data_IF_711589969862
#
_entry.id   IF_711589969862
#
_cell.length_a   1.000
_cell.length_b   1.000
_cell.length_c   1.000
_cell.angle_alpha   90.00
_cell.angle_beta   90.00
_cell.angle_gamma   90.00
#
_symmetry.space_group_name_H-M   'P 1'
#
loop_
_entity.id
_entity.type
_entity.pdbx_description
1 polymer ?
#
# COMPACT_ATOMS: atom_id res chain seq x y z
N UNK A 1 4.42 15.01 -15.28
CA UNK A 1 3.37 13.58 -14.52
C UNK A 1 2.79 13.23 -15.41
N UNK A 2 2.78 11.79 -15.53
CA UNK A 2 1.01 10.59 -16.25
C UNK A 2 0.44 11.07 -16.59
N UNK A 3 -0.70 11.38 -17.37
CA UNK A 3 -1.75 11.66 -17.25
C UNK A 3 -2.84 11.04 -16.37
N UNK A 4 -2.55 9.66 -15.80
CA UNK A 4 -3.33 8.68 -14.88
C UNK A 4 -2.12 8.08 -13.81
N UNK A 5 -2.42 7.86 -12.63
CA UNK A 5 -1.84 7.51 -11.39
C UNK A 5 -1.98 6.26 -11.71
N UNK A 6 -0.96 5.32 -11.24
CA UNK A 6 -0.06 3.75 -11.64
C UNK A 6 -1.53 3.47 -9.93
N UNK A 7 -2.34 2.63 -10.03
CA UNK A 7 -3.20 2.05 -9.60
C UNK A 7 -2.63 0.68 -8.99
N UNK A 8 -2.35 0.22 -8.20
CA UNK A 8 -1.79 -0.87 -7.05
C UNK A 8 -3.15 -1.42 -6.26
N UNK A 9 -3.38 -2.46 -6.74
CA UNK A 9 -4.65 -3.00 -5.84
C UNK A 9 -4.48 -4.39 -5.40
N UNK A 10 -4.60 -4.22 -3.51
CA UNK A 10 -4.57 -5.86 -3.53
C UNK A 10 -5.76 -6.29 -2.46
N UNK A 11 -6.13 -7.08 -3.09
CA UNK A 11 -7.58 -8.03 -2.83
C UNK A 11 -7.42 -9.32 -1.80
N UNK A 12 -8.26 -9.22 -0.63
CA UNK A 12 -7.73 -10.53 0.53
C UNK A 12 -9.15 -10.98 0.27
N UNK A 13 -8.82 -12.05 0.87
CA UNK A 13 -9.90 -13.26 0.81
C UNK A 13 -9.95 -13.82 2.46
N UNK A 14 -10.86 -14.04 2.99
CA UNK A 14 -10.69 -15.02 4.27
C UNK A 14 -11.38 -16.09 3.94
N UNK A 15 -10.76 -16.82 5.13
CA UNK A 15 -11.70 -18.12 5.36
C UNK A 15 -12.26 -18.34 5.93
N UNK A 16 -13.61 -19.16 5.73
CA UNK A 16 -14.56 -19.48 6.84
C UNK A 16 -14.31 -20.74 7.91
N UNK A 17 -13.48 -21.10 7.41
CA UNK A 17 -12.26 -22.18 8.64
C UNK A 17 -12.04 -21.84 9.49
N UNK A 18 -10.97 -22.67 10.53
CA UNK A 18 -10.26 -22.15 11.69
C UNK A 18 -8.67 -21.24 11.66
N UNK A 19 -8.61 -21.60 10.33
CA UNK A 19 -7.16 -21.09 10.52
C UNK A 19 -7.58 -19.83 9.51
N UNK A 20 -6.64 -18.63 10.14
CA UNK A 20 -5.58 -17.39 9.86
C UNK A 20 -5.44 -17.65 8.35
N UNK A 21 -5.96 -17.26 6.63
CA UNK A 21 -5.47 -16.54 6.07
C UNK A 21 -4.65 -15.17 5.93
N UNK A 22 -3.51 -15.34 5.60
CA UNK A 22 -2.53 -14.35 5.07
C UNK A 22 -1.79 -14.29 4.49
N UNK A 23 -1.23 -12.86 3.41
CA UNK A 23 -0.97 -12.61 2.06
C UNK A 23 0.23 -11.52 2.88
N UNK A 24 1.52 -11.73 2.13
CA UNK A 24 2.61 -11.33 2.65
C UNK A 24 3.22 -10.32 1.02
N UNK A 25 2.53 -9.19 -0.01
CA UNK A 25 2.73 -8.58 -0.82
C UNK A 25 3.30 -7.99 -0.77
N UNK A 26 4.50 -7.49 -2.44
CA UNK A 26 6.07 -6.80 -1.94
C UNK A 26 6.10 -6.39 -3.76
N UNK A 27 6.37 -4.89 -3.36
CA UNK A 27 6.42 -4.50 -4.39
C UNK A 27 7.84 -3.57 -4.20
N UNK A 28 8.66 -3.11 -5.43
CA UNK A 28 9.80 -2.46 -5.73
C UNK A 28 9.33 -1.79 -6.91
N UNK A 29 9.11 -0.30 -6.58
CA UNK A 29 8.97 0.73 -7.15
C UNK A 29 10.40 1.68 -7.24
N UNK A 30 10.92 1.47 -8.59
CA UNK A 30 11.90 2.48 -9.11
C UNK A 30 11.76 3.34 -10.16
N UNK A 31 11.63 5.23 -9.40
CA UNK A 31 11.61 6.29 -9.87
C UNK A 31 12.97 6.77 -10.36
N UNK A 32 12.99 6.42 -11.80
CA UNK A 32 14.24 6.70 -12.57
C UNK A 32 14.60 8.09 -12.62
N UNK A 33 15.46 8.50 -13.17
CA UNK A 33 16.37 10.06 -12.94
C UNK A 33 15.20 11.36 -13.65
N UNK A 34 14.37 12.10 -13.50
CA UNK A 34 14.01 13.25 -13.79
C UNK A 34 12.42 12.29 -13.87
N UNK A 35 12.10 11.24 -13.57
CA UNK A 35 10.60 10.70 -13.59
C UNK A 35 9.81 11.26 -12.73
N UNK A 36 8.61 11.19 -13.24
CA UNK A 36 7.24 11.86 -12.46
C UNK A 36 6.15 10.94 -12.33
N UNK A 37 5.95 9.92 -10.83
CA UNK A 37 4.70 9.23 -11.34
C UNK A 37 3.90 9.35 -9.49
N UNK A 38 2.53 9.09 -9.75
CA UNK A 38 1.42 9.36 -8.41
C UNK A 38 1.23 7.42 -8.74
N UNK A 39 1.16 7.47 -7.31
CA UNK A 39 1.13 5.65 -6.95
C UNK A 39 -0.78 5.80 -5.92
N UNK A 40 -1.45 5.12 -6.72
CA UNK A 40 -2.39 4.68 -5.50
C UNK A 40 -1.99 3.38 -4.88
N UNK A 41 -2.35 2.75 -3.61
CA UNK A 41 -2.13 1.79 -3.27
C UNK A 41 -3.38 1.53 -2.52
N UNK A 42 -4.32 0.39 -2.93
CA UNK A 42 -5.68 -0.01 -2.26
C UNK A 42 -5.27 -1.33 -1.82
N UNK A 43 -5.49 -1.35 -0.73
CA UNK A 43 -6.12 -2.85 -0.33
C UNK A 43 -7.52 -2.62 0.77
N UNK A 44 -8.22 -4.14 -0.04
CA UNK A 44 -9.63 -4.11 0.30
C UNK A 44 -9.91 -5.77 0.51
N UNK A 45 -11.10 -6.28 0.97
CA UNK A 45 -11.71 -7.32 1.51
C UNK A 45 -12.49 -7.55 0.56
N UNK A 46 -12.52 -8.80 -0.15
CA UNK A 46 -13.21 -9.43 -1.15
C UNK A 46 -13.80 -10.40 -0.70
N UNK A 47 -15.25 -11.24 -0.81
CA UNK A 47 -16.01 -12.26 -0.08
C UNK A 47 -16.61 -11.24 1.08
N UNK A 48 -17.83 -11.90 1.99
CA UNK A 48 -18.94 -11.93 2.91
C UNK A 48 -19.13 -10.35 2.98
N UNK A 49 -20.23 -10.19 2.84
CA UNK A 49 -21.03 -8.19 2.91
C UNK A 49 -20.41 -7.87 4.48
N UNK A 50 -19.94 -8.19 4.84
CA UNK A 50 -19.10 -8.02 6.62
C UNK A 50 -18.06 -8.36 7.13
N UNK A 51 -17.04 -8.70 5.97
CA UNK A 51 -15.68 -8.84 6.28
C UNK A 51 -15.02 -9.90 7.11
N UNK A 52 -14.03 -10.86 5.49
CA UNK A 52 -13.61 -12.14 6.60
C UNK A 52 -12.33 -11.44 7.24
N UNK A 53 -11.83 -12.79 8.24
CA UNK A 53 -10.55 -12.31 8.84
C UNK A 53 -9.76 -13.26 8.25
N UNK A 54 -8.71 -12.04 8.06
CA UNK A 54 -7.62 -12.21 7.52
C UNK A 54 -6.26 -11.17 7.79
N UNK A 55 -5.05 -12.02 7.69
CA UNK A 55 -3.80 -10.87 7.78
C UNK A 55 -3.35 -10.38 6.32
N UNK A 56 -3.36 -9.05 6.26
CA UNK A 56 -2.39 -8.63 5.26
C UNK A 56 -1.34 -7.83 5.99
N UNK A 57 0.03 -8.27 5.14
CA UNK A 57 1.22 -8.02 5.31
C UNK A 57 2.03 -7.27 4.28
N UNK A 58 1.46 -6.25 3.18
CA UNK A 58 2.41 -5.60 2.58
C UNK A 58 3.47 -5.29 2.88
N UNK A 59 4.19 -5.30 1.55
CA UNK A 59 5.64 -3.87 2.07
C UNK A 59 5.91 -3.71 0.16
N UNK A 60 5.99 -2.02 0.73
CA UNK A 60 6.56 -1.44 -0.71
C UNK A 60 7.48 -0.45 -0.43
N UNK A 61 8.73 -1.11 -1.22
CA UNK A 61 9.76 -0.18 -1.64
C UNK A 61 9.91 0.52 -2.66
N UNK A 62 10.19 2.47 -2.56
CA UNK A 62 10.36 3.18 -3.15
C UNK A 62 11.80 3.26 -3.64
N UNK A 63 12.23 3.22 -4.32
CA UNK A 63 13.50 4.31 -4.84
C UNK A 63 13.23 4.89 -5.70
N UNK A 64 13.69 6.04 -5.60
CA UNK A 64 13.59 7.60 -6.27
C UNK A 64 14.97 8.10 -6.47
N UNK A 65 15.13 8.29 -7.74
CA UNK A 65 16.52 8.89 -8.45
C UNK A 65 16.82 10.01 -8.02
N UNK A 66 17.71 10.97 -8.80
CA UNK A 66 17.82 12.15 -9.10
C UNK A 66 16.61 13.00 -9.63
N UNK A 67 16.27 13.83 -9.26
CA UNK A 67 15.65 14.83 -9.90
C UNK A 67 14.15 13.95 -10.32
N UNK A 68 13.76 13.02 -9.65
CA UNK A 68 12.70 12.42 -9.81
C UNK A 68 11.22 12.75 -8.73
N UNK A 69 10.03 12.64 -9.10
CA UNK A 69 8.97 13.06 -7.98
C UNK A 69 7.77 11.68 -8.42
N UNK A 70 7.87 11.59 -6.99
CA UNK A 70 6.94 10.56 -6.38
C UNK A 70 5.84 10.69 -5.53
N UNK A 71 4.51 10.36 -5.94
CA UNK A 71 3.53 10.83 -5.12
C UNK A 71 3.00 9.44 -4.23
N UNK A 72 2.77 8.84 -4.01
CA UNK A 72 2.12 7.47 -3.08
C UNK A 72 1.12 8.06 -2.14
N UNK A 73 0.55 7.70 -2.44
CA UNK A 73 -1.33 7.46 -2.01
C UNK A 73 -1.65 5.89 -1.47
N UNK A 74 -2.01 5.93 -0.05
CA UNK A 74 -2.74 4.94 0.63
C UNK A 74 -3.78 4.72 0.96
N UNK A 75 -4.90 3.44 0.74
CA UNK A 75 -6.08 3.52 0.96
C UNK A 75 -6.59 2.15 1.43
N UNK A 76 -7.08 1.90 2.75
CA UNK A 76 -7.54 0.99 3.78
C UNK A 76 -9.16 0.65 3.50
N UNK A 77 -9.39 -0.47 2.78
CA UNK A 77 -10.72 -0.69 2.60
C UNK A 77 -11.00 -2.59 3.24
N UNK A 78 -9.87 -2.75 4.30
CA UNK A 78 -10.37 -4.25 4.86
C UNK A 78 -11.34 -4.25 5.51
N UNK A 79 -11.84 -5.72 6.06
CA UNK A 79 -12.64 -6.36 7.09
C UNK A 79 -12.21 -5.08 8.39
N UNK A 80 -13.41 -4.55 9.30
CA UNK A 80 -12.45 -4.79 10.71
C UNK A 80 -11.96 -5.79 11.16
N UNK A 81 -12.63 -7.39 11.29
CA UNK A 81 -11.91 -8.03 11.60
C UNK A 81 -10.41 -8.68 10.99
N UNK A 82 -9.88 -7.95 9.96
CA UNK A 82 -8.88 -8.02 9.47
C UNK A 82 -7.11 -7.66 10.33
N UNK A 83 -6.15 -8.11 10.23
CA UNK A 83 -5.23 -7.63 10.79
C UNK A 83 -4.52 -7.25 9.41
N UNK A 84 -3.93 -5.65 9.80
CA UNK A 84 -2.81 -5.24 8.84
C UNK A 84 -1.90 -4.62 8.94
N UNK A 85 -0.74 -5.44 8.58
CA UNK A 85 0.28 -5.30 9.20
C UNK A 85 1.59 -4.53 8.12
N UNK A 86 2.06 -3.52 7.67
CA UNK A 86 2.25 -2.56 6.54
C UNK A 86 3.49 -1.78 6.68
N UNK A 87 4.86 -2.06 5.64
CA UNK A 87 5.96 -1.37 5.54
C UNK A 87 5.86 -0.51 4.35
N UNK A 88 6.56 1.05 4.31
CA UNK A 88 6.99 1.62 2.99
C UNK A 88 8.24 1.83 3.28
N UNK A 89 9.39 1.67 2.31
CA UNK A 89 10.42 2.05 2.71
C UNK A 89 10.68 3.39 1.40
N UNK A 90 11.31 4.08 1.81
CA UNK A 90 11.53 5.36 0.44
C UNK A 90 13.36 5.80 0.57
N UNK A 91 14.12 5.18 -0.38
CA UNK A 91 15.06 5.78 -0.51
C UNK A 91 15.54 7.06 -1.93
N UNK A 92 15.99 7.83 -1.17
CA UNK A 92 16.08 8.84 -1.73
C UNK A 92 17.24 9.41 -2.40
N UNK A 93 18.20 9.10 -3.73
CA UNK A 93 19.38 9.99 -3.78
C UNK A 93 19.04 11.43 -4.66
N UNK A 94 19.53 12.23 -4.04
CA UNK A 94 19.19 13.74 -4.41
C UNK A 94 18.05 13.87 -5.00
N UNK A 95 17.49 14.40 -4.41
CA UNK A 95 15.54 14.84 -4.82
C UNK A 95 15.67 15.40 -3.90
N UNK A 96 14.56 16.58 -4.68
CA UNK A 96 13.13 17.49 -4.50
C UNK A 96 12.33 17.63 -3.37
N UNK A 97 11.47 16.78 -3.90
CA UNK A 97 9.96 16.42 -3.42
C UNK A 97 9.49 14.93 -3.07
N UNK A 98 9.03 14.47 -2.09
CA UNK A 98 8.42 13.34 -2.27
C UNK A 98 6.61 13.55 -0.79
N UNK A 99 6.18 12.96 -1.85
CA UNK A 99 4.46 13.35 -0.95
C UNK A 99 3.53 11.79 -0.22
N UNK A 100 3.83 11.56 0.84
CA UNK A 100 2.83 10.95 1.55
C UNK A 100 1.62 11.33 1.86
N UNK A 101 0.59 10.45 1.67
CA UNK A 101 -0.86 10.63 1.81
C UNK A 101 -1.37 9.40 2.23
N UNK A 102 -1.67 8.90 3.35
CA UNK A 102 -2.29 7.85 3.65
C UNK A 102 -4.16 8.59 4.47
N UNK A 103 -5.47 7.43 3.37
CA UNK A 103 -6.62 7.78 4.44
C UNK A 103 -6.63 6.27 4.20
N UNK A 104 -7.00 6.28 5.84
CA UNK A 104 -7.17 5.15 6.76
C UNK A 104 -9.08 5.14 6.89
N UNK A 105 -9.72 4.38 6.42
CA UNK A 105 -10.84 4.12 6.56
C UNK A 105 -11.24 3.55 7.97
N UNK A 106 -10.67 2.50 8.66
CA UNK A 106 -10.68 1.56 9.74
C UNK A 106 -9.68 1.43 10.80
N UNK A 107 -10.27 1.66 11.76
CA UNK A 107 -9.35 1.76 13.15
C UNK A 107 -8.12 0.84 13.58
N UNK A 108 -7.28 0.02 12.82
CA UNK A 108 -6.20 -0.87 13.50
C UNK A 108 -5.00 -0.46 13.62
N UNK A 109 -3.90 -0.57 14.37
CA UNK A 109 -3.10 0.35 14.65
C UNK A 109 -1.63 0.26 13.95
N UNK A 110 -1.41 0.82 13.04
CA UNK A 110 -0.79 1.22 12.20
C UNK A 110 0.71 1.74 12.76
N UNK A 111 1.74 1.30 12.61
CA UNK A 111 3.36 1.78 13.45
C UNK A 111 3.83 2.16 12.47
N UNK A 112 3.76 3.62 11.65
CA UNK A 112 4.93 3.83 10.99
C UNK A 112 5.70 4.57 11.70
N UNK A 113 7.11 3.62 11.50
CA UNK A 113 8.13 4.35 12.26
C UNK A 113 9.24 5.34 10.91
#
# INVERSE_FOLDING_TARGET
MADAPVHIMFAYSGSDGASLMMSNPRVLVIAEKGAEVAIVEEHFGVGEEDGGCYWANPVVDIIVEEGARVVHSYVQRQSPAAAHTKWTTVQQLKCELVIFTSVEMAIIRSRTT
#
